data_IF_741874620486
#
_entry.id   IF_741874620486
#
_cell.length_a   1.000
_cell.length_b   1.000
_cell.length_c   1.000
_cell.angle_alpha   90.00
_cell.angle_beta   90.00
_cell.angle_gamma   90.00
#
_symmetry.space_group_name_H-M   'P 1'
#
loop_
_entity.id
_entity.type
_entity.pdbx_description
1 polymer ?
#
# COMPACT_ATOMS: atom_id res chain seq x y z
N UNK A 1 -39.58 -25.88 -5.34
CA UNK A 1 -38.67 -27.22 -5.46
C UNK A 1 -37.07 -26.80 -6.24
N UNK A 2 -36.24 -25.94 -5.82
CA UNK A 2 -34.97 -25.82 -6.60
C UNK A 2 -33.73 -26.62 -5.81
N UNK A 3 -33.13 -27.33 -6.47
CA UNK A 3 -32.51 -28.50 -5.85
C UNK A 3 -31.23 -27.68 -5.62
N UNK A 4 -30.37 -27.70 -4.49
CA UNK A 4 -28.99 -27.77 -3.94
C UNK A 4 -28.00 -28.72 -4.47
N UNK A 5 -27.68 -27.36 -5.89
CA UNK A 5 -26.50 -28.60 -6.20
C UNK A 5 -25.14 -28.32 -5.43
N UNK A 6 -24.62 -28.69 -4.81
CA UNK A 6 -23.63 -28.82 -4.34
C UNK A 6 -22.72 -29.39 -4.98
N UNK A 7 -21.67 -27.68 -5.34
CA UNK A 7 -20.70 -27.45 -5.52
C UNK A 7 -19.72 -28.52 -5.25
N UNK A 8 -19.09 -29.07 -6.01
CA UNK A 8 -18.07 -29.96 -5.95
C UNK A 8 -16.71 -28.80 -6.02
N UNK A 9 -16.17 -28.37 -4.71
CA UNK A 9 -15.10 -27.50 -4.35
C UNK A 9 -13.74 -28.20 -5.51
N UNK A 10 -12.92 -27.27 -6.04
CA UNK A 10 -12.08 -27.56 -7.04
C UNK A 10 -10.43 -27.85 -5.79
N UNK A 11 -9.88 -28.81 -6.67
CA UNK A 11 -8.75 -29.11 -5.89
C UNK A 11 -7.77 -28.27 -5.53
N UNK A 12 -7.56 -26.71 -6.04
CA UNK A 12 -6.65 -25.89 -5.87
C UNK A 12 -6.94 -24.90 -4.71
N UNK A 13 -8.03 -25.34 -4.16
CA UNK A 13 -8.39 -24.19 -2.96
C UNK A 13 -8.26 -24.72 -1.41
N UNK A 14 -7.11 -25.59 -1.24
CA UNK A 14 -7.29 -26.15 -0.19
C UNK A 14 -5.36 -25.45 -0.01
N UNK A 15 -5.37 -25.23 0.97
CA UNK A 15 -4.41 -24.54 1.94
C UNK A 15 -3.43 -25.61 2.11
N UNK A 16 -2.28 -25.94 1.91
CA UNK A 16 -1.28 -26.84 1.84
C UNK A 16 -0.41 -26.32 3.17
N UNK A 17 -0.90 -26.98 4.49
CA UNK A 17 -0.40 -26.75 5.72
C UNK A 17 0.75 -27.67 5.88
N UNK A 18 1.02 -28.13 5.24
CA UNK A 18 2.86 -28.56 5.32
C UNK A 18 3.66 -27.73 5.05
N UNK A 19 3.28 -26.82 4.00
CA UNK A 19 4.48 -25.52 4.12
C UNK A 19 4.77 -24.67 5.26
N UNK A 20 3.83 -24.74 6.21
CA UNK A 20 3.78 -24.33 7.71
C UNK A 20 3.66 -25.34 8.76
N UNK A 21 3.89 -26.17 8.35
CA UNK A 21 3.48 -27.20 9.76
C UNK A 21 4.84 -26.79 11.28
N UNK A 22 5.72 -26.16 10.75
CA UNK A 22 6.47 -25.62 11.71
C UNK A 22 5.90 -24.18 12.62
N UNK A 23 5.87 -23.57 11.69
CA UNK A 23 4.86 -22.40 12.02
C UNK A 23 3.88 -22.72 13.00
N UNK A 24 3.13 -24.09 12.09
CA UNK A 24 1.44 -24.07 13.20
C UNK A 24 1.54 -25.49 13.86
N UNK A 25 2.48 -25.72 14.10
CA UNK A 25 2.80 -27.25 15.28
C UNK A 25 2.33 -27.26 16.50
N UNK A 26 1.99 -26.11 16.67
CA UNK A 26 1.31 -26.09 18.25
C UNK A 26 -0.78 -25.82 17.84
N UNK A 27 -0.57 -25.69 17.01
CA UNK A 27 -2.29 -24.96 16.38
C UNK A 27 -3.23 -26.70 16.40
N UNK A 28 -3.90 -26.84 17.13
CA UNK A 28 -5.24 -27.11 16.87
C UNK A 28 -5.65 -27.67 15.38
N UNK A 29 -5.36 -28.91 15.25
CA UNK A 29 -5.31 -29.35 13.47
C UNK A 29 -6.73 -29.47 13.09
N UNK A 30 -8.26 -29.67 13.69
CA UNK A 30 -9.16 -29.21 13.53
C UNK A 30 -9.67 -27.57 13.02
N UNK A 31 -9.28 -26.93 13.89
CA UNK A 31 -8.85 -25.17 13.15
C UNK A 31 -8.30 -25.46 12.05
N UNK A 32 -7.00 -25.71 12.26
CA UNK A 32 -6.15 -25.59 10.81
C UNK A 32 -7.28 -26.17 9.46
N UNK A 33 -8.08 -27.15 9.91
CA UNK A 33 -9.01 -27.83 8.52
C UNK A 33 -9.95 -26.90 8.13
N UNK A 34 -10.29 -26.03 9.25
CA UNK A 34 -11.67 -24.95 9.23
C UNK A 34 -10.51 -23.53 8.14
N UNK A 35 -9.59 -23.27 8.10
CA UNK A 35 -8.88 -22.15 7.93
C UNK A 35 -8.99 -22.11 6.02
N UNK A 36 -9.97 -21.37 5.36
CA UNK A 36 -9.88 -21.17 3.66
C UNK A 36 -8.93 -20.23 3.60
N UNK A 37 -7.86 -19.22 4.05
CA UNK A 37 -7.27 -18.29 3.50
C UNK A 37 -5.95 -18.01 4.92
N UNK A 38 -5.05 -17.49 4.26
CA UNK A 38 -3.26 -17.00 5.51
C UNK A 38 -2.78 -16.05 4.86
N UNK A 39 -2.73 -15.54 5.25
CA UNK A 39 -1.74 -14.15 5.02
C UNK A 39 -0.59 -13.82 5.68
N UNK A 40 0.59 -13.97 5.41
CA UNK A 40 1.78 -13.71 6.40
C UNK A 40 2.16 -12.45 6.07
N UNK A 41 2.01 -11.70 7.41
CA UNK A 41 3.03 -10.30 7.97
C UNK A 41 4.34 -10.56 7.76
N UNK A 42 5.36 -10.41 7.85
CA UNK A 42 6.43 -10.12 8.13
C UNK A 42 7.26 -8.81 8.78
N UNK A 43 7.48 -9.06 10.15
CA UNK A 43 8.28 -7.95 10.89
C UNK A 43 9.52 -8.14 11.29
N UNK A 44 10.53 -7.33 11.29
CA UNK A 44 11.77 -6.75 11.50
C UNK A 44 11.90 -6.75 13.20
N UNK A 45 12.50 -7.50 14.06
CA UNK A 45 12.69 -6.93 15.20
C UNK A 45 14.05 -7.87 15.95
N UNK A 46 15.00 -6.73 16.13
CA UNK A 46 16.20 -7.27 16.23
C UNK A 46 17.13 -7.74 15.24
N UNK A 47 17.25 -8.05 13.85
CA UNK A 47 17.50 -8.16 13.05
C UNK A 47 17.12 -10.26 13.00
N UNK A 48 15.67 -10.42 13.54
CA UNK A 48 15.21 -11.56 12.96
C UNK A 48 14.04 -11.42 12.42
N UNK A 49 13.43 -11.87 11.33
CA UNK A 49 12.66 -11.77 10.59
C UNK A 49 11.16 -12.45 11.09
N UNK A 50 10.30 -12.34 11.83
CA UNK A 50 9.34 -13.09 12.46
C UNK A 50 8.20 -13.14 11.60
N UNK A 51 7.61 -13.69 11.90
CA UNK A 51 6.05 -14.06 10.84
C UNK A 51 4.97 -14.15 11.43
N UNK A 52 4.39 -13.55 10.76
CA UNK A 52 2.88 -13.05 11.86
C UNK A 52 1.78 -13.13 10.84
N UNK A 53 0.70 -13.75 11.35
CA UNK A 53 -0.29 -14.42 10.54
C UNK A 53 -1.88 -13.79 10.55
N UNK A 54 -2.66 -14.10 9.70
CA UNK A 54 -4.10 -13.69 9.48
C UNK A 54 -4.45 -15.23 9.16
N UNK A 55 -5.24 -15.37 9.55
CA UNK A 55 -6.13 -16.86 9.33
C UNK A 55 -7.49 -16.49 9.16
N UNK A 56 -8.15 -17.14 7.77
CA UNK A 56 -9.65 -16.52 7.70
C UNK A 56 -10.24 -18.05 7.90
N UNK A 57 -11.18 -18.31 8.23
CA UNK A 57 -12.23 -19.32 8.11
C UNK A 57 -13.28 -19.00 7.64
N UNK A 58 -14.79 -20.23 6.79
CA UNK A 58 -15.48 -19.12 6.58
C UNK A 58 -16.74 -18.43 7.38
N UNK A 59 -16.48 -18.55 8.59
CA UNK A 59 -16.88 -17.71 10.36
C UNK A 59 -16.48 -16.60 10.83
N UNK A 60 -15.00 -16.51 10.72
CA UNK A 60 -14.35 -15.65 10.93
C UNK A 60 -12.65 -15.14 10.63
N UNK A 61 -11.96 -14.40 11.19
CA UNK A 61 -10.85 -13.89 10.79
C UNK A 61 -9.83 -13.98 12.46
N UNK A 62 -8.29 -14.71 12.42
CA UNK A 62 -7.55 -14.57 13.39
C UNK A 62 -6.74 -14.46 13.45
N UNK A 63 -6.01 -13.57 14.09
CA UNK A 63 -4.88 -13.37 14.48
C UNK A 63 -3.86 -14.38 15.01
N UNK A 64 -2.59 -14.82 14.86
CA UNK A 64 -1.23 -15.83 15.31
C UNK A 64 0.12 -14.95 14.81
N UNK A 65 0.89 -14.59 16.06
CA UNK A 65 1.66 -14.07 16.29
C UNK A 65 2.20 -13.11 17.41
N UNK A 66 2.65 -12.74 17.67
CA UNK A 66 3.23 -11.83 19.36
C UNK A 66 2.77 -10.80 18.97
N UNK A 67 3.38 -9.67 17.50
CA UNK A 67 3.50 -8.31 17.37
C UNK A 67 2.12 -8.25 16.93
N UNK A 68 1.34 -8.76 15.89
CA UNK A 68 -0.29 -8.88 15.20
C UNK A 68 -0.89 -8.70 16.21
N UNK A 69 -0.93 -10.07 17.50
CA UNK A 69 -1.72 -9.57 18.57
C UNK A 69 -1.69 -8.27 19.36
N UNK A 70 -0.22 -8.05 19.47
CA UNK A 70 0.04 -6.75 20.15
C UNK A 70 -0.87 -5.51 19.66
N UNK A 71 -0.75 -5.51 18.36
CA UNK A 71 -1.29 -4.52 17.76
C UNK A 71 -2.56 -4.38 17.50
N UNK A 72 -3.06 -5.50 17.44
CA UNK A 72 -4.83 -5.43 17.77
C UNK A 72 -5.27 -5.93 19.26
N UNK A 73 -4.79 -5.46 20.46
CA UNK A 73 -4.81 -5.79 21.58
C UNK A 73 -5.21 -7.03 22.05
N UNK A 74 -4.85 -8.14 20.90
CA UNK A 74 -5.20 -9.48 21.58
C UNK A 74 -3.89 -9.94 22.39
N UNK A 75 -4.42 -10.73 22.88
CA UNK A 75 -3.19 -11.96 23.58
C UNK A 75 -2.81 -13.09 22.90
N UNK A 76 -1.39 -13.02 22.33
CA UNK A 76 -1.20 -14.03 21.85
C UNK A 76 -0.88 -15.43 22.44
N UNK A 77 -1.68 -16.87 21.88
CA UNK A 77 -1.90 -17.90 22.58
C UNK A 77 -0.48 -18.62 21.69
N UNK A 78 0.34 -19.59 21.76
CA UNK A 78 1.34 -20.14 20.91
C UNK A 78 0.09 -21.35 20.05
N UNK A 79 -1.13 -21.91 20.80
CA UNK A 79 -2.06 -22.52 20.54
C UNK A 79 -3.19 -22.65 19.58
N UNK A 80 -3.37 -20.99 20.14
CA UNK A 80 -4.62 -21.05 19.49
C UNK A 80 -4.51 -19.32 19.06
N UNK A 81 -4.90 -19.60 17.60
CA UNK A 81 -5.37 -18.25 17.45
C UNK A 81 -6.22 -17.48 17.49
N UNK A 82 -6.21 -16.08 17.64
CA UNK A 82 -7.01 -14.65 18.27
C UNK A 82 -8.01 -14.65 17.34
N UNK A 83 -9.40 -15.08 17.65
CA UNK A 83 -10.49 -14.08 16.68
C UNK A 83 -10.11 -12.71 16.55
N UNK A 84 -10.52 -11.98 15.53
CA UNK A 84 -10.57 -10.87 15.39
C UNK A 84 -11.95 -10.39 14.97
N UNK A 85 -12.48 -9.54 16.09
CA UNK A 85 -13.26 -8.56 15.47
C UNK A 85 -13.24 -7.42 15.22
N UNK A 86 -13.66 -7.00 13.89
CA UNK A 86 -14.16 -6.06 13.30
C UNK A 86 -14.98 -5.05 13.77
N UNK A 87 -14.19 -4.05 14.24
CA UNK A 87 -15.18 -2.88 15.10
C UNK A 87 -15.99 -2.31 13.93
N UNK A 88 -17.35 -2.30 14.65
CA UNK A 88 -18.31 -1.22 13.36
C UNK A 88 -19.33 -0.54 14.16
N UNK A 89 -18.47 -0.07 15.89
CA UNK A 89 -19.76 0.55 16.76
C UNK A 89 -20.09 2.12 15.87
N UNK A 90 -19.88 2.49 14.69
CA UNK A 90 -19.65 3.85 14.37
C UNK A 90 -20.24 3.52 13.11
N UNK A 91 -20.65 2.21 12.25
CA UNK A 91 -20.84 2.39 11.06
C UNK A 91 -19.41 1.99 10.25
N UNK A 92 -18.41 2.38 10.62
CA UNK A 92 -17.16 2.25 10.09
C UNK A 92 -16.70 1.41 8.67
N UNK A 93 -17.35 0.54 8.89
CA UNK A 93 -17.31 -0.34 7.57
C UNK A 93 -18.78 -0.14 6.08
N UNK A 94 -19.16 0.68 6.51
CA UNK A 94 -19.89 1.11 5.33
C UNK A 94 -21.19 0.09 5.49
N UNK A 95 -21.48 -0.71 5.87
CA UNK A 95 -22.50 -1.74 5.79
C UNK A 95 -24.43 -1.22 5.95
N UNK A 96 -24.25 -0.47 5.89
CA UNK A 96 -25.16 0.32 6.60
C UNK A 96 -26.00 0.05 8.01
N UNK A 97 -25.32 -0.63 8.75
CA UNK A 97 -25.30 -0.69 10.44
C UNK A 97 -23.99 -0.70 11.09
N UNK A 98 -24.51 -0.73 12.33
CA UNK A 98 -23.49 -0.79 13.28
C UNK A 98 -22.46 -2.24 14.08
N UNK A 99 -23.44 -2.99 13.58
CA UNK A 99 -23.17 -4.16 14.07
C UNK A 99 -21.50 -4.93 13.70
N UNK A 100 -21.00 -5.56 14.43
CA UNK A 100 -19.33 -5.76 14.25
C UNK A 100 -19.44 -7.31 13.33
N UNK A 101 -18.44 -7.03 12.64
CA UNK A 101 -18.43 -8.76 12.14
C UNK A 101 -17.43 -9.17 12.27
N UNK A 102 -17.04 -10.36 12.00
CA UNK A 102 -15.90 -11.25 12.13
C UNK A 102 -15.39 -11.89 10.69
N UNK A 103 -15.65 -11.52 9.48
CA UNK A 103 -15.89 -11.71 8.10
C UNK A 103 -15.62 -10.56 7.32
N UNK A 104 -14.77 -10.78 6.42
CA UNK A 104 -15.22 -9.62 5.17
C UNK A 104 -16.55 -9.38 4.07
N UNK A 105 -17.44 -8.85 4.03
CA UNK A 105 -18.11 -7.93 3.63
C UNK A 105 -18.09 -7.13 2.57
N UNK A 106 -18.94 -7.42 1.32
CA UNK A 106 -19.14 -6.32 0.37
C UNK A 106 -19.57 -5.20 0.73
N UNK A 107 -18.68 -3.88 0.54
CA UNK A 107 -19.55 -2.56 1.25
C UNK A 107 -20.12 -2.26 -0.11
N UNK A 108 -21.23 -2.06 -0.46
CA UNK A 108 -21.77 -1.17 -1.78
C UNK A 108 -22.16 0.96 -1.58
N UNK A 109 -21.91 0.95 -2.44
CA UNK A 109 -21.64 2.18 -2.97
C UNK A 109 -23.08 2.90 -4.07
N UNK A 110 -23.02 3.75 -3.57
CA UNK A 110 -24.89 4.53 -3.93
C UNK A 110 -24.41 4.91 -5.33
N UNK A 111 -22.80 5.25 -6.20
CA UNK A 111 -22.96 5.85 -7.12
C UNK A 111 -22.32 4.46 -8.55
N UNK A 112 -23.11 4.39 -9.06
CA UNK A 112 -22.20 3.06 -10.12
C UNK A 112 -21.49 3.79 -10.88
N UNK A 113 -20.88 4.96 -10.78
CA UNK A 113 -19.41 5.69 -11.78
C UNK A 113 -18.27 5.02 -10.44
N UNK A 114 -18.38 4.98 -9.65
CA UNK A 114 -17.56 4.63 -8.37
C UNK A 114 -16.88 3.28 -8.77
N UNK A 115 -17.26 2.47 -9.60
CA UNK A 115 -16.40 1.12 -9.79
C UNK A 115 -15.41 0.23 -9.43
N UNK A 116 -14.41 1.71 -9.02
CA UNK A 116 -13.03 1.25 -8.38
C UNK A 116 -11.92 2.50 -7.26
N UNK A 117 -12.13 1.67 -6.23
CA UNK A 117 -11.43 2.03 -5.47
C UNK A 117 -9.89 2.56 -5.75
N UNK A 118 -9.35 3.78 -5.91
CA UNK A 118 -7.92 4.12 -5.66
C UNK A 118 -7.32 4.14 -4.50
N UNK A 119 -7.81 4.28 -3.56
CA UNK A 119 -7.56 4.99 -2.40
C UNK A 119 -8.23 4.47 -1.18
N UNK A 120 -8.10 3.79 0.15
CA UNK A 120 -8.65 3.27 1.78
C UNK A 120 -8.23 4.16 2.53
N UNK A 121 -8.48 5.21 3.18
CA UNK A 121 -8.11 5.53 4.75
C UNK A 121 -8.69 4.73 5.22
N UNK A 122 -8.78 4.52 6.70
CA UNK A 122 -9.25 4.32 7.73
C UNK A 122 -8.83 4.94 9.30
N UNK A 123 -9.24 6.11 9.77
CA UNK A 123 -9.50 6.59 10.93
C UNK A 123 -9.61 5.21 12.17
N UNK A 124 -9.47 5.91 13.59
CA UNK A 124 -9.93 5.71 14.37
C UNK A 124 -11.16 5.00 14.17
N UNK A 125 -12.34 5.77 14.36
CA UNK A 125 -14.15 5.14 13.95
C UNK A 125 -14.53 5.46 12.79
N UNK A 126 -13.82 6.12 11.65
CA UNK A 126 -14.20 6.55 10.77
C UNK A 126 -13.23 5.50 9.26
N UNK A 127 -13.71 5.66 7.77
CA UNK A 127 -12.82 5.19 6.55
C UNK A 127 -13.85 6.09 5.58
N UNK A 128 -12.64 6.42 5.09
CA UNK A 128 -12.47 6.90 3.69
C UNK A 128 -12.04 6.29 2.48
N UNK A 129 -12.81 6.47 1.35
CA UNK A 129 -12.75 5.83 -0.32
C UNK A 129 -12.47 6.81 -1.10
N UNK A 130 -11.21 6.83 -1.54
CA UNK A 130 -11.30 7.85 -3.12
C UNK A 130 -11.27 6.59 -3.98
N UNK A 131 -12.06 7.23 -4.80
CA UNK A 131 -12.37 6.79 -6.26
C UNK A 131 -11.66 7.32 -7.15
N UNK A 132 -10.96 5.96 -8.42
CA UNK A 132 -10.27 6.31 -9.27
C UNK A 132 -10.72 8.01 -10.43
N UNK A 133 -11.59 8.15 -10.33
CA UNK A 133 -12.25 8.84 -10.74
C UNK A 133 -12.07 10.34 -9.83
N UNK A 134 -11.98 10.40 -8.94
CA UNK A 134 -11.32 11.47 -7.98
C UNK A 134 -12.63 11.73 -7.07
N UNK A 135 -13.78 11.10 -6.58
CA UNK A 135 -14.86 11.31 -5.79
C UNK A 135 -14.17 10.47 -4.63
N UNK A 136 -14.68 10.78 -3.67
CA UNK A 136 -14.54 10.69 -2.22
C UNK A 136 -15.72 9.96 -1.26
N UNK A 137 -15.93 9.41 -0.95
CA UNK A 137 -16.73 8.99 0.06
C UNK A 137 -16.36 8.55 1.19
N UNK A 138 -17.25 8.79 2.60
CA UNK A 138 -16.56 8.49 3.85
C UNK A 138 -18.18 7.97 4.56
N UNK A 139 -17.67 7.16 5.66
CA UNK A 139 -18.64 6.12 6.44
C UNK A 139 -18.19 6.08 8.02
N UNK A 140 -18.87 5.53 8.83
CA UNK A 140 -18.08 5.94 10.23
C UNK A 140 -18.60 6.81 11.49
N UNK A 141 -18.40 7.20 12.49
CA UNK A 141 -18.34 8.47 13.86
C UNK A 141 -17.62 9.91 12.29
N UNK A 142 -18.94 10.62 12.90
CA UNK A 142 -18.69 11.95 12.73
C UNK A 142 -18.88 13.07 13.73
N UNK A 143 -18.78 13.05 14.67
CA UNK A 143 -18.73 13.55 16.38
C UNK A 143 -17.76 15.16 16.24
N UNK A 144 -16.88 15.23 15.37
CA UNK A 144 -16.46 16.55 15.16
C UNK A 144 -16.12 16.80 13.92
N UNK A 145 -17.03 16.30 13.06
CA UNK A 145 -17.14 16.65 11.70
C UNK A 145 -16.00 16.05 10.98
N UNK A 146 -15.77 15.05 10.98
CA UNK A 146 -14.38 14.27 10.37
C UNK A 146 -14.58 14.07 9.05
N UNK A 147 -16.18 13.31 8.58
CA UNK A 147 -16.47 13.67 7.29
C UNK A 147 -16.89 14.64 6.20
N UNK A 148 -16.53 15.58 6.54
CA UNK A 148 -16.68 16.84 6.13
C UNK A 148 -17.79 17.45 5.41
N UNK A 149 -18.93 17.27 6.15
CA UNK A 149 -20.40 17.18 5.58
C UNK A 149 -21.07 17.70 6.15
N UNK A 150 -20.38 19.36 6.27
CA UNK A 150 -21.15 20.38 7.35
C UNK A 150 -21.82 19.65 8.34
N UNK A 151 -21.95 18.50 8.97
CA UNK A 151 -22.77 18.19 10.23
C UNK A 151 -21.79 17.48 10.87
N UNK A 152 -21.92 16.85 11.69
CA UNK A 152 -21.73 16.07 13.36
C UNK A 152 -22.60 14.49 12.75
N UNK A 153 -23.41 14.24 12.29
CA UNK A 153 -24.03 13.03 12.18
C UNK A 153 -23.15 11.75 11.75
N UNK A 154 -23.25 10.62 12.60
CA UNK A 154 -23.19 9.53 11.95
C UNK A 154 -23.46 9.25 10.83
N UNK A 155 -22.54 8.24 10.02
CA UNK A 155 -22.83 7.86 8.92
C UNK A 155 -22.60 6.07 8.58
N UNK A 156 -23.01 5.61 8.86
CA UNK A 156 -23.26 3.98 8.90
C UNK A 156 -22.83 2.77 7.09
N UNK A 157 -23.61 4.51 6.21
CA UNK A 157 -23.24 3.96 4.54
C UNK A 157 -22.23 5.17 4.34
N UNK A 158 -21.60 4.76 3.13
CA UNK A 158 -20.54 5.52 2.17
C UNK A 158 -21.02 6.60 1.91
N UNK A 159 -21.49 7.82 2.24
CA UNK A 159 -21.53 8.94 1.74
C UNK A 159 -20.86 9.80 1.31
N UNK A 160 -21.08 10.39 -0.41
CA UNK A 160 -20.40 10.89 -1.23
C UNK A 160 -20.08 12.26 -0.66
N UNK A 161 -18.74 13.02 -0.17
CA UNK A 161 -18.04 14.38 0.29
C UNK A 161 -18.08 15.19 -0.55
N UNK A 162 -18.44 16.38 -0.39
CA UNK A 162 -18.97 17.51 -1.75
C UNK A 162 -17.64 17.98 -1.88
N UNK A 163 -16.38 17.09 -2.57
CA UNK A 163 -15.34 17.62 -3.49
C UNK A 163 -14.98 16.89 -4.57
N UNK A 164 -14.29 17.30 -5.61
CA UNK A 164 -14.72 16.26 -6.58
C UNK A 164 -12.69 16.60 -6.89
N UNK A 165 -12.25 15.85 -8.17
CA UNK A 165 -11.32 15.54 -8.70
C UNK A 165 -10.01 15.21 -7.96
N UNK A 166 -10.70 14.75 -6.78
CA UNK A 166 -9.43 14.15 -5.92
C UNK A 166 -7.99 13.76 -5.98
N UNK A 167 -7.26 13.90 -6.10
CA UNK A 167 -6.03 12.91 -6.00
C UNK A 167 -5.27 11.96 -5.21
N UNK A 168 -5.27 12.46 -3.95
CA UNK A 168 -4.71 11.92 -2.64
C UNK A 168 -6.18 12.46 -1.81
N UNK A 169 -5.70 10.97 -0.45
CA UNK A 169 -6.52 11.06 0.66
C UNK A 169 -5.14 10.53 1.57
N UNK A 170 -5.10 11.70 2.76
CA UNK A 170 -4.88 11.03 4.30
C UNK A 170 -5.56 11.20 5.27
N UNK A 171 -5.14 10.46 6.38
CA UNK A 171 -5.77 11.10 8.08
C UNK A 171 -4.84 10.79 8.59
N UNK A 172 -5.10 11.32 9.87
CA UNK A 172 -3.88 10.58 11.15
C UNK A 172 -5.41 10.29 11.91
N UNK A 173 -4.83 9.34 13.37
CA UNK A 173 -4.86 8.34 13.78
C UNK A 173 -6.61 9.08 14.95
N UNK A 174 -5.80 10.36 15.50
CA UNK A 174 -6.97 10.97 16.50
C UNK A 174 -8.04 11.62 15.73
N UNK A 175 -8.59 11.51 14.87
CA UNK A 175 -9.81 12.51 14.40
C UNK A 175 -9.52 14.10 13.66
N UNK A 176 -8.42 14.18 13.10
CA UNK A 176 -8.19 15.84 12.93
C UNK A 176 -8.44 15.91 11.52
N UNK A 177 -7.76 15.42 10.35
CA UNK A 177 -7.62 16.05 9.13
C UNK A 177 -7.46 14.98 7.99
N UNK A 178 -8.91 15.56 7.27
CA UNK A 178 -9.10 15.27 5.62
C UNK A 178 -8.15 16.06 4.67
N UNK A 179 -7.48 15.20 4.17
CA UNK A 179 -6.47 16.24 2.61
C UNK A 179 -7.03 15.48 1.39
N UNK A 180 -7.48 16.51 0.98
CA UNK A 180 -8.06 16.50 -0.65
C UNK A 180 -6.67 17.29 -1.23
N UNK A 181 -6.12 16.89 -2.48
CA UNK A 181 -5.55 17.84 -3.50
C UNK A 181 -6.17 17.42 -4.63
N UNK A 182 -6.88 18.29 -5.40
CA UNK A 182 -7.69 18.51 -6.95
C UNK A 182 -5.89 18.51 -7.98
N UNK A 183 -4.87 18.95 -7.50
CA UNK A 183 -3.86 19.85 -8.66
C UNK A 183 -3.37 20.76 -7.95
N UNK A 184 -4.43 21.55 -6.93
CA UNK A 184 -3.90 22.91 -7.60
C UNK A 184 -3.99 23.48 -5.80
N UNK A 185 -4.96 22.91 -5.12
CA UNK A 185 -5.59 23.66 -3.61
C UNK A 185 -5.10 22.05 -3.24
N UNK A 186 -5.29 22.62 -1.37
CA UNK A 186 -5.81 21.81 -0.31
C UNK A 186 -6.52 21.90 0.56
N UNK A 187 -7.08 21.25 1.06
CA UNK A 187 -8.81 21.30 1.85
C UNK A 187 -8.01 20.59 3.36
N UNK A 188 -8.58 20.43 4.47
CA UNK A 188 -8.49 20.10 5.96
C UNK A 188 -10.11 20.72 6.40
N UNK A 189 -10.08 19.29 7.08
CA UNK A 189 -11.50 19.16 7.71
C UNK A 189 -11.29 18.20 9.00
N UNK A 190 -12.15 18.43 10.19
CA UNK A 190 -11.99 17.73 11.16
C UNK A 190 -11.86 18.58 12.46
N UNK A 191 -10.74 17.55 13.46
CA UNK A 191 -10.89 17.86 14.81
C UNK A 191 -10.19 19.08 14.74
N UNK A 192 -9.64 19.98 15.24
CA UNK A 192 -8.06 20.91 15.59
C UNK A 192 -7.52 20.42 16.27
N UNK A 193 -8.23 19.26 17.66
CA UNK A 193 -7.08 19.36 18.46
C UNK A 193 -7.30 18.44 19.28
N UNK A 194 -6.06 17.68 19.20
CA UNK A 194 -5.78 16.16 19.80
C UNK A 194 -5.71 15.75 21.28
N UNK A 195 -6.02 14.78 21.30
CA UNK A 195 -6.28 13.92 22.64
C UNK A 195 -4.80 13.72 23.04
N UNK A 196 -4.49 14.19 23.57
CA UNK A 196 -2.76 13.71 24.70
C UNK A 196 -3.56 12.50 25.53
N UNK A 197 -2.44 11.32 25.81
CA UNK A 197 -2.63 10.56 26.81
C UNK A 197 -1.71 11.10 28.21
N UNK A 198 -2.54 12.01 28.85
CA UNK A 198 -1.96 12.38 29.99
C UNK A 198 -1.92 11.60 31.12
N UNK A 199 -2.91 10.61 31.38
CA UNK A 199 -2.48 9.19 32.57
C UNK A 199 -3.64 8.79 32.17
N UNK A 200 -3.18 6.95 33.03
CA UNK A 200 -3.95 6.16 32.54
C UNK A 200 -5.69 6.04 32.37
N UNK A 201 -6.42 7.07 32.79
CA UNK A 201 -8.39 7.66 32.60
C UNK A 201 -8.31 9.48 31.82
N UNK A 202 -7.64 9.79 31.70
CA UNK A 202 -7.22 11.12 31.15
C UNK A 202 -6.82 11.07 29.87
N UNK A 203 -7.46 11.73 28.92
CA UNK A 203 -7.48 12.43 27.68
C UNK A 203 -7.61 14.11 27.88
N UNK A 204 -6.55 14.94 27.97
CA UNK A 204 -6.95 16.11 27.59
C UNK A 204 -6.79 16.85 26.22
N UNK A 205 -7.65 17.80 26.21
CA UNK A 205 -7.65 18.10 24.82
C UNK A 205 -6.56 19.06 24.87
N UNK A 206 -5.46 19.14 23.49
CA UNK A 206 -3.96 19.81 23.45
C UNK A 206 -4.23 20.54 22.11
N UNK A 207 -4.63 22.15 22.65
CA UNK A 207 -4.83 22.72 21.01
C UNK A 207 -3.22 22.85 20.29
N UNK A 208 -2.93 21.76 18.94
CA UNK A 208 -2.08 22.27 17.96
C UNK A 208 -2.31 22.61 16.59
N UNK A 209 -3.39 23.28 16.42
CA UNK A 209 -3.65 23.69 15.12
C UNK A 209 -3.56 22.70 14.34
N UNK A 210 -4.16 21.65 14.21
CA UNK A 210 -3.21 20.47 13.48
C UNK A 210 -4.30 20.29 11.85
N UNK A 211 -4.98 21.27 11.67
CA UNK A 211 -5.54 21.39 10.43
C UNK A 211 -4.74 22.55 9.40
N UNK A 212 -3.81 23.45 10.34
CA UNK A 212 -3.18 24.22 9.55
C UNK A 212 -3.90 25.78 9.35
N UNK A 213 -5.03 26.10 9.65
CA UNK A 213 -5.77 26.91 9.34
C UNK A 213 -5.58 28.08 10.33
N UNK A 214 -4.40 27.74 11.03
CA UNK A 214 -4.09 29.14 11.90
C UNK A 214 -5.01 29.93 13.27
N UNK A 215 -5.56 28.43 13.77
CA UNK A 215 -6.34 28.63 14.93
C UNK A 215 -7.12 27.06 14.96
N UNK A 216 -7.43 27.20 16.41
CA UNK A 216 -7.83 25.83 17.21
C UNK A 216 -9.27 25.19 16.87
N UNK A 217 -10.02 25.48 15.73
CA UNK A 217 -11.86 25.53 15.66
C UNK A 217 -11.20 24.12 14.63
N UNK A 218 -12.55 23.38 15.51
CA UNK A 218 -12.62 22.36 14.42
C UNK A 218 -13.43 22.68 13.33
N UNK A 219 -13.42 21.93 12.23
CA UNK A 219 -14.32 22.41 10.75
C UNK A 219 -15.06 20.81 10.36
N UNK A 220 -16.37 21.55 9.89
CA UNK A 220 -16.88 20.29 9.49
C UNK A 220 -17.40 20.40 8.21
N UNK A 221 -16.59 21.45 7.23
CA UNK A 221 -16.84 21.47 6.00
C UNK A 221 -15.23 21.64 5.23
N UNK A 222 -14.67 21.37 4.16
CA UNK A 222 -14.02 21.14 3.67
C UNK A 222 -13.38 23.05 3.70
N UNK A 223 -11.78 23.16 4.15
CA UNK A 223 -11.44 24.47 4.07
C UNK A 223 -10.16 24.65 3.66
N UNK A 224 -9.78 25.04 2.88
CA UNK A 224 -8.83 25.51 2.02
C UNK A 224 -7.67 26.01 2.78
N UNK A 225 -6.49 25.21 2.70
CA UNK A 225 -5.38 25.69 3.71
C UNK A 225 -4.34 27.06 2.48
N UNK A 226 -4.02 27.52 2.88
CA UNK A 226 -3.04 28.53 2.41
C UNK A 226 -1.71 28.49 1.72
N UNK A 227 -1.78 27.29 1.03
CA UNK A 227 -0.70 26.80 0.26
C UNK A 227 -1.39 26.17 -1.16
N UNK A 228 -0.50 26.49 -2.08
CA UNK A 228 -0.62 26.42 -3.65
C UNK A 228 -0.11 25.92 -4.25
N UNK A 229 -0.52 24.41 -5.28
CA UNK A 229 0.67 23.91 -5.91
C UNK A 229 1.30 22.48 -5.06
N UNK A 230 0.24 22.20 -4.03
CA UNK A 230 0.60 20.76 -2.88
C UNK A 230 0.56 19.99 -3.91
N UNK A 231 1.70 18.79 -4.21
CA UNK A 231 1.93 17.90 -4.76
C UNK A 231 1.44 16.51 -4.13
N UNK A 232 2.19 16.45 -3.08
CA UNK A 232 2.30 15.37 -1.91
C UNK A 232 2.14 15.47 -0.80
N UNK A 233 1.50 15.01 -0.12
CA UNK A 233 1.02 14.76 1.29
C UNK A 233 1.22 13.59 2.62
N UNK A 234 1.33 14.25 3.68
CA UNK A 234 1.91 13.31 4.72
C UNK A 234 1.58 13.83 5.77
N UNK A 235 1.02 12.74 6.91
CA UNK A 235 0.83 12.89 8.04
C UNK A 235 1.11 11.85 8.86
N UNK A 236 1.45 12.00 10.17
CA UNK A 236 1.69 11.33 11.28
C UNK A 236 0.98 9.86 11.63
N UNK A 237 0.88 9.37 11.81
CA UNK A 237 -0.94 8.74 12.34
C UNK A 237 -0.75 8.42 14.06
N UNK A 238 0.63 8.76 14.56
CA UNK A 238 0.89 8.99 16.19
C UNK A 238 1.34 10.08 16.84
N UNK A 239 1.66 10.91 15.53
CA UNK A 239 2.47 12.76 15.95
C UNK A 239 0.80 13.01 15.20
N UNK A 240 0.68 14.26 16.54
CA UNK A 240 0.11 15.24 15.48
C UNK A 240 0.55 16.35 14.51
N UNK A 241 1.68 16.07 13.51
CA UNK A 241 1.92 16.49 12.81
C UNK A 241 1.45 16.18 11.06
N UNK A 242 1.62 17.40 10.29
CA UNK A 242 1.52 17.37 9.04
C UNK A 242 3.25 17.96 8.38
N UNK A 243 2.98 16.78 6.98
CA UNK A 243 3.80 18.02 5.71
C UNK A 243 2.88 17.29 4.69
N UNK A 244 3.36 18.94 3.92
CA UNK A 244 3.12 19.07 2.39
C UNK A 244 4.38 19.53 1.56
N UNK A 245 4.36 18.65 0.34
CA UNK A 245 5.41 19.63 -0.53
C UNK A 245 4.54 20.12 -1.64
N UNK A 246 5.00 21.08 -2.43
CA UNK A 246 4.67 21.83 -3.27
C UNK A 246 4.98 21.74 -4.47
N UNK A 247 6.14 21.04 -4.10
CA UNK A 247 7.13 20.90 -5.99
C UNK A 247 8.69 21.75 -5.86
N UNK A 248 8.53 22.30 -4.62
CA UNK A 248 9.87 23.38 -4.53
C UNK A 248 9.94 23.42 -3.24
N UNK A 249 9.01 23.22 -2.49
CA UNK A 249 9.63 23.52 -0.67
C UNK A 249 8.41 22.44 0.08
N UNK A 250 9.28 22.15 1.67
CA UNK A 250 8.09 21.37 2.33
C UNK A 250 7.88 22.14 3.23
N UNK A 251 6.72 22.23 3.67
CA UNK A 251 5.69 22.99 4.59
C UNK A 251 5.15 22.01 5.96
N UNK A 252 5.80 22.44 7.19
CA UNK A 252 5.12 21.58 8.40
C UNK A 252 4.13 22.25 9.45
N UNK A 253 3.41 21.63 9.73
CA UNK A 253 2.59 22.47 11.21
C UNK A 253 2.08 21.24 11.99
N UNK A 254 1.73 21.59 12.78
CA UNK A 254 1.04 20.72 14.45
C UNK A 254 2.49 20.79 15.31
N UNK A 255 2.79 19.63 16.53
CA UNK A 255 3.56 18.60 17.34
C UNK A 255 4.57 18.47 16.83
N UNK A 256 6.14 20.11 16.96
CA UNK A 256 7.23 19.66 16.74
C UNK A 256 7.94 19.73 17.50
N UNK A 257 9.30 19.40 17.61
CA UNK A 257 10.62 19.03 18.51
C UNK A 257 10.86 20.72 19.32
N UNK A 258 10.41 21.70 18.20
CA UNK A 258 10.74 22.98 18.78
C UNK A 258 9.80 24.12 19.39
N UNK A 259 8.60 23.67 18.84
CA UNK A 259 7.39 24.13 19.48
C UNK A 259 6.37 23.22 19.26
N UNK A 260 5.21 22.99 20.18
CA UNK A 260 3.99 21.78 20.12
C UNK A 260 2.65 22.82 19.34
N UNK A 261 3.50 23.66 18.99
CA UNK A 261 1.94 25.03 18.86
C UNK A 261 2.24 25.41 17.20
N UNK A 262 2.76 24.99 16.34
CA UNK A 262 2.60 25.46 14.85
C UNK A 262 0.96 25.25 14.26
N UNK A 263 -0.15 26.13 15.18
CA UNK A 263 -1.01 26.30 14.16
C UNK A 263 -1.32 26.74 12.90
N UNK A 264 -0.42 26.98 12.14
CA UNK A 264 -0.06 27.23 10.35
C UNK A 264 0.95 27.00 9.79
N UNK A 265 1.29 26.39 8.77
CA UNK A 265 2.08 25.85 8.12
C UNK A 265 3.26 27.06 7.84
N UNK A 266 4.22 26.17 7.76
CA UNK A 266 5.80 27.01 8.23
C UNK A 266 6.76 26.40 7.29
N UNK A 267 7.68 27.43 5.90
CA UNK A 267 8.10 26.56 5.03
C UNK A 267 9.35 26.13 5.91
N UNK A 268 9.97 25.11 5.39
CA UNK A 268 11.43 24.80 5.88
C UNK A 268 12.55 25.01 4.72
N UNK A 269 13.06 25.05 5.37
CA UNK A 269 14.83 25.81 4.92
C UNK A 269 15.55 24.81 3.74
N UNK A 270 15.06 24.24 3.28
CA UNK A 270 15.87 23.07 2.05
C UNK A 270 14.80 22.74 1.31
N UNK A 271 15.33 22.47 0.05
CA UNK A 271 14.52 22.74 -1.29
C UNK A 271 14.32 21.11 -1.89
N UNK A 272 15.24 19.85 -1.65
CA UNK A 272 15.58 18.72 -2.33
C UNK A 272 15.38 17.71 -1.58
N UNK A 273 15.09 17.26 -0.33
CA UNK A 273 15.51 16.57 0.28
C UNK A 273 14.20 15.03 0.90
N UNK A 274 14.38 14.21 0.70
CA UNK A 274 12.81 13.53 1.01
C UNK A 274 11.68 13.83 2.30
N UNK A 275 10.76 13.53 2.30
CA UNK A 275 9.52 13.23 3.12
C UNK A 275 10.17 12.77 4.63
N UNK A 276 11.31 12.21 4.57
CA UNK A 276 12.19 11.29 5.83
C UNK A 276 12.71 12.74 6.67
N UNK A 277 14.04 13.22 5.28
CA UNK A 277 14.96 14.18 5.58
C UNK A 277 13.66 15.62 6.20
N UNK A 278 13.16 16.07 5.59
CA UNK A 278 12.36 16.84 5.95
C UNK A 278 11.70 16.95 7.26
N UNK A 279 11.17 15.80 7.97
CA UNK A 279 10.93 15.18 9.23
C UNK A 279 11.85 15.45 10.42
N UNK A 280 12.91 14.95 10.05
CA UNK A 280 13.99 15.45 10.83
C UNK A 280 14.49 16.78 11.20
N UNK A 281 14.24 17.50 10.50
CA UNK A 281 14.32 19.04 10.96
C UNK A 281 13.27 19.60 12.18
N UNK A 282 11.98 18.73 12.10
CA UNK A 282 10.79 19.30 12.83
C UNK A 282 10.73 17.97 13.91
N UNK A 283 11.07 16.63 13.62
CA UNK A 283 10.80 16.20 14.94
C UNK A 283 12.14 14.99 14.91
N UNK A 284 11.82 14.57 16.31
CA UNK A 284 13.17 13.48 16.75
C UNK A 284 13.52 12.39 15.89
N UNK A 285 12.56 11.96 14.74
CA UNK A 285 13.00 10.57 14.56
C UNK A 285 12.16 11.04 12.92
N UNK A 286 13.06 10.43 11.80
CA UNK A 286 12.91 11.03 10.43
C UNK A 286 11.31 9.71 10.37
N UNK A 287 10.20 10.16 10.01
CA UNK A 287 8.89 9.56 9.43
C UNK A 287 9.09 9.11 8.16
N UNK A 288 9.05 7.97 7.74
CA UNK A 288 8.41 7.51 6.18
C UNK A 288 6.65 7.97 6.09
N UNK A 289 6.52 8.78 5.29
CA UNK A 289 5.15 8.50 4.81
C UNK A 289 4.81 7.51 3.73
N UNK A 290 4.43 6.52 3.64
CA UNK A 290 4.01 5.57 3.05
C UNK A 290 2.39 6.58 2.58
N UNK A 291 2.10 6.92 1.16
CA UNK A 291 1.79 6.47 0.68
C UNK A 291 1.43 4.87 0.59
N UNK A 292 0.21 4.23 0.83
CA UNK A 292 0.17 2.89 0.37
C UNK A 292 0.19 3.16 -1.60
N UNK A 293 1.65 2.97 -1.60
CA UNK A 293 1.67 2.99 -3.26
C UNK A 293 0.99 2.05 -3.98
N UNK A 294 0.24 3.05 -4.92
CA UNK A 294 -0.31 1.70 -5.79
C UNK A 294 1.12 1.74 -6.74
N UNK A 295 1.82 1.30 -6.24
CA UNK A 295 2.71 0.15 -6.87
C UNK A 295 2.42 -1.15 -7.23
N UNK A 296 1.99 -1.17 -8.15
CA UNK A 296 1.44 -2.89 -9.01
C UNK A 296 2.68 -3.87 -8.89
N UNK A 297 2.77 -4.18 -7.41
CA UNK A 297 3.75 -5.16 -7.33
C UNK A 297 3.23 -7.08 -7.66
N UNK A 298 3.49 -7.42 -8.63
CA UNK A 298 3.05 -8.44 -9.66
C UNK A 298 4.42 -9.77 -9.17
N UNK A 299 3.62 -10.92 -8.37
CA UNK A 299 4.35 -11.40 -8.05
C UNK A 299 3.20 -12.89 -8.37
N UNK A 300 3.88 -14.16 -8.41
CA UNK A 300 3.59 -15.97 -8.39
C UNK A 300 4.02 -16.15 -7.07
N UNK A 301 3.28 -16.75 -6.68
CA UNK A 301 3.04 -17.71 -5.53
C UNK A 301 3.68 -18.50 -4.83
N UNK A 302 4.72 -19.04 -6.25
CA UNK A 302 6.09 -20.28 -5.58
C UNK A 302 6.92 -19.88 -4.78
N UNK A 303 6.34 -19.98 -3.43
CA UNK A 303 7.14 -19.80 -2.27
C UNK A 303 8.15 -20.72 -2.29
N UNK A 304 9.18 -20.92 -3.21
CA UNK A 304 10.27 -21.19 -2.68
C UNK A 304 11.10 -20.01 -2.51
N UNK A 305 11.08 -19.27 -1.22
CA UNK A 305 11.68 -17.95 -0.28
C UNK A 305 13.40 -19.09 0.00
N UNK A 306 13.95 -18.70 -1.28
CA UNK A 306 15.59 -18.83 -0.47
C UNK A 306 15.99 -17.33 -0.36
N UNK A 307 16.00 -17.40 1.06
CA UNK A 307 16.58 -16.13 1.29
C UNK A 307 18.10 -15.66 0.94
N UNK A 308 18.71 -16.88 0.53
CA UNK A 308 20.22 -16.88 0.00
C UNK A 308 20.63 -16.35 -1.04
N UNK A 309 19.62 -16.57 -2.27
CA UNK A 309 19.53 -16.34 -3.36
C UNK A 309 18.96 -14.77 -3.28
N UNK A 310 18.29 -14.21 -2.26
CA UNK A 310 18.07 -12.71 -1.92
C UNK A 310 19.71 -11.86 -1.83
N UNK A 311 20.27 -12.55 -1.39
CA UNK A 311 21.37 -12.23 -0.90
C UNK A 311 22.73 -12.45 -2.42
N UNK A 312 22.33 -12.55 -3.47
CA UNK A 312 23.18 -13.25 -4.41
C UNK A 312 22.37 -11.95 -5.79
N UNK A 313 21.57 -11.28 -5.36
CA UNK A 313 21.00 -9.98 -6.01
C UNK A 313 21.70 -8.80 -5.94
N UNK A 314 22.34 -7.96 -6.98
CA UNK A 314 23.50 -6.81 -6.96
C UNK A 314 24.63 -6.86 -5.86
N UNK A 315 24.70 -8.37 -5.19
CA UNK A 315 26.24 -8.44 -4.18
C UNK A 315 27.02 -8.20 -4.77
N UNK A 316 28.26 -7.46 -4.03
CA UNK A 316 29.40 -6.64 -4.50
C UNK A 316 30.44 -8.06 -4.33
N UNK A 317 30.35 -8.59 -3.05
CA UNK A 317 30.89 -9.38 -2.54
C UNK A 317 30.80 -11.15 -3.19
N UNK A 318 29.70 -11.25 -4.52
CA UNK A 318 29.35 -12.99 -4.89
C UNK A 318 28.57 -12.67 -6.10
N UNK A 319 29.24 -12.47 -7.06
CA UNK A 319 28.57 -12.53 -8.25
C UNK A 319 29.71 -12.63 -9.26
N UNK A 320 29.28 -13.06 -10.67
CA UNK A 320 30.20 -13.74 -11.55
C UNK A 320 29.93 -12.93 -12.52
N UNK A 321 28.70 -11.86 -12.94
CA UNK A 321 28.47 -11.07 -14.29
C UNK A 321 28.03 -9.29 -13.68
N UNK A 322 28.39 -8.16 -14.37
CA UNK A 322 28.25 -7.00 -14.54
C UNK A 322 26.99 -7.14 -15.34
N UNK A 323 26.25 -6.34 -15.57
CA UNK A 323 25.60 -6.20 -16.63
C UNK A 323 25.52 -4.24 -16.14
N UNK A 324 26.54 -3.89 -17.27
CA UNK A 324 26.61 -2.29 -17.82
C UNK A 324 25.43 -1.39 -18.34
N UNK A 325 24.94 -0.48 -17.17
CA UNK A 325 23.97 0.22 -17.37
C UNK A 325 23.76 1.54 -16.51
N UNK A 326 24.65 3.02 -17.17
CA UNK A 326 24.84 4.12 -16.13
C UNK A 326 25.65 3.67 -15.06
N UNK A 327 24.55 3.10 -13.67
CA UNK A 327 24.93 2.19 -13.13
C UNK A 327 25.36 0.68 -13.21
N UNK A 328 26.34 0.06 -12.37
CA UNK A 328 26.23 -1.68 -12.62
C UNK A 328 25.34 -2.34 -11.81
N UNK A 329 25.28 -3.48 -12.72
CA UNK A 329 23.84 -4.09 -12.09
C UNK A 329 24.83 -5.95 -11.12
N UNK A 330 24.94 -6.41 -10.22
CA UNK A 330 25.77 -7.20 -10.03
C UNK A 330 24.70 -8.31 -9.67
N UNK A 331 25.55 -9.77 -10.70
CA UNK A 331 24.52 -11.20 -9.98
C UNK A 331 25.23 -12.05 -10.84
N UNK A 332 24.58 -13.24 -10.61
CA UNK A 332 25.45 -14.86 -10.95
C UNK A 332 24.55 -15.29 -11.65
N UNK A 333 25.24 -15.63 -12.38
CA UNK A 333 25.07 -16.33 -14.17
C UNK A 333 24.45 -17.82 -13.70
N UNK A 334 25.01 -18.87 -12.69
CA UNK A 334 24.48 -20.15 -12.76
C UNK A 334 22.94 -19.87 -11.82
N UNK A 335 22.56 -19.10 -11.25
CA UNK A 335 21.68 -18.73 -11.19
C UNK A 335 20.53 -18.05 -12.26
N UNK A 336 20.76 -16.79 -12.90
CA UNK A 336 19.93 -16.42 -14.47
C UNK A 336 19.94 -17.71 -15.10
N UNK A 337 20.93 -18.53 -15.75
CA UNK A 337 20.50 -19.50 -16.44
C UNK A 337 19.52 -20.78 -15.46
N UNK A 338 19.08 -20.88 -14.51
CA UNK A 338 18.14 -21.77 -13.99
C UNK A 338 17.02 -21.06 -14.25
N UNK A 339 16.81 -19.69 -13.92
CA UNK A 339 15.19 -19.00 -14.32
C UNK A 339 14.93 -18.47 -15.40
N UNK A 340 16.02 -17.98 -16.29
CA UNK A 340 15.44 -17.67 -17.46
C UNK A 340 16.26 -18.37 -18.48
N UNK A 341 15.16 -18.80 -19.25
CA UNK A 341 15.45 -19.39 -20.97
C UNK A 341 16.39 -18.38 -21.97
N UNK A 342 16.50 -17.25 -21.29
CA UNK A 342 17.26 -16.63 -22.38
C UNK A 342 18.63 -16.08 -21.91
N UNK A 343 18.81 -16.30 -20.36
CA UNK A 343 20.57 -16.14 -19.94
C UNK A 343 20.84 -17.72 -19.97
N UNK A 344 20.78 -18.97 -19.76
CA UNK A 344 20.65 -20.03 -20.41
C UNK A 344 21.16 -20.23 -21.73
N UNK A 345 20.57 -19.60 -22.55
CA UNK A 345 20.93 -19.55 -23.70
C UNK A 345 22.43 -18.36 -24.07
N UNK A 346 22.55 -17.17 -23.63
CA UNK A 346 23.39 -16.10 -23.86
C UNK A 346 24.11 -16.80 -22.88
N UNK A 347 24.56 -17.49 -21.53
CA UNK A 347 25.74 -17.80 -20.87
C UNK A 347 25.96 -19.25 -20.81
N UNK A 348 25.72 -19.62 -22.35
CA UNK A 348 26.33 -21.20 -23.17
C UNK A 348 27.19 -20.50 -24.15
N UNK A 349 28.07 -22.05 -24.02
CA UNK A 349 29.25 -21.74 -25.08
C UNK A 349 30.09 -20.78 -24.78
N UNK A 350 30.75 -20.02 -26.29
CA UNK A 350 31.58 -19.04 -25.72
C UNK A 350 31.63 -17.82 -25.14
N UNK A 351 29.70 -17.63 -24.73
CA UNK A 351 29.84 -16.08 -23.69
C UNK A 351 29.52 -16.88 -22.12
N UNK A 352 30.40 -18.21 -22.17
CA UNK A 352 30.19 -18.63 -20.67
C UNK A 352 31.30 -18.50 -19.63
N UNK A 353 32.12 -17.66 -20.08
CA UNK A 353 33.63 -16.96 -19.69
C UNK A 353 33.65 -15.36 -19.70
N UNK A 354 33.03 -14.45 -19.91
CA UNK A 354 31.90 -13.25 -20.17
C UNK A 354 31.99 -12.91 -18.97
N UNK A 355 32.29 -11.99 -18.15
CA UNK A 355 31.69 -11.56 -16.74
C UNK A 355 31.16 -10.15 -16.84
N UNK A 356 30.91 -9.53 -18.24
CA UNK A 356 30.37 -7.79 -18.39
C UNK A 356 29.68 -8.38 -19.28
N UNK A 357 28.24 -7.69 -19.25
CA UNK A 357 27.29 -7.63 -20.65
C UNK A 357 27.05 -5.94 -20.22
N UNK A 358 27.13 -5.46 -21.81
CA UNK A 358 26.98 -4.11 -21.86
C UNK A 358 25.29 -3.90 -22.46
N UNK A 359 24.40 -2.89 -21.92
CA UNK A 359 23.36 -3.28 -22.11
C UNK A 359 22.78 -1.72 -22.27
N UNK A 360 22.63 -1.22 -23.61
CA UNK A 360 22.45 0.00 -24.22
C UNK A 360 21.13 0.71 -24.53
N UNK A 361 19.85 -1.13 -24.71
CA UNK A 361 18.82 -0.50 -25.48
C UNK A 361 17.78 -0.23 -23.91
N UNK A 362 17.87 -0.11 -22.91
CA UNK A 362 17.30 -0.22 -21.57
C UNK A 362 17.96 0.72 -20.82
N UNK A 363 17.16 1.69 -19.68
CA UNK A 363 17.33 2.10 -19.05
C UNK A 363 17.55 1.21 -17.81
N UNK A 364 18.37 2.07 -16.79
CA UNK A 364 18.76 1.31 -15.60
C UNK A 364 17.38 0.65 -14.53
N UNK A 365 16.79 1.51 -14.87
CA UNK A 365 15.37 0.87 -14.14
C UNK A 365 14.66 0.03 -14.32
N UNK A 366 14.66 -0.02 -15.85
CA UNK A 366 13.60 -1.25 -16.21
C UNK A 366 14.38 -2.57 -16.20
N UNK A 367 15.76 -2.20 -16.54
CA UNK A 367 16.67 -3.94 -16.21
C UNK A 367 16.54 -4.37 -15.09
N UNK A 368 16.94 -3.51 -14.29
CA UNK A 368 17.36 -3.54 -12.96
C UNK A 368 15.86 -3.95 -12.28
N UNK A 369 15.25 -3.57 -12.36
CA UNK A 369 13.37 -3.86 -11.81
C UNK A 369 13.38 -6.39 -12.54
N UNK A 370 13.76 -5.98 -13.76
CA UNK A 370 13.80 -7.04 -14.62
C UNK A 370 14.67 -8.21 -13.61
N UNK A 371 16.04 -7.73 -13.49
CA UNK A 371 16.85 -8.83 -13.17
C UNK A 371 16.03 -8.96 -11.47
N UNK A 372 15.86 -8.11 -10.92
CA UNK A 372 15.00 -8.20 -9.77
C UNK A 372 13.92 -8.85 -9.65
N UNK A 373 13.47 -9.14 -10.87
CA UNK A 373 11.75 -10.02 -10.53
C UNK A 373 12.35 -11.65 -11.09
N UNK A 374 13.38 -11.44 -11.78
CA UNK A 374 14.13 -12.98 -11.84
C UNK A 374 14.95 -13.80 -10.28
N UNK A 375 15.16 -12.97 -9.61
CA UNK A 375 15.68 -13.26 -8.23
C UNK A 375 14.32 -13.32 -7.46
N UNK A 376 13.20 -12.25 -7.40
CA UNK A 376 12.08 -12.69 -5.87
C UNK A 376 10.99 -12.68 -6.54
N UNK A 377 11.04 -12.90 -8.24
CA UNK A 377 9.72 -13.62 -8.55
C UNK A 377 8.44 -11.90 -8.43
N UNK A 378 8.93 -10.83 -7.67
CA UNK A 378 8.34 -9.91 -8.00
C UNK A 378 8.80 -8.71 -8.69
N UNK A 379 7.76 -7.96 -9.34
CA UNK A 379 8.37 -7.07 -9.96
C UNK A 379 7.50 -5.73 -9.76
N UNK A 380 8.06 -4.23 -9.87
CA UNK A 380 7.35 -3.04 -9.81
C UNK A 380 6.93 -2.89 -11.21
N UNK A 381 6.32 -2.37 -11.56
CA UNK A 381 5.50 -1.87 -12.91
C UNK A 381 4.71 -0.47 -12.88
N UNK A 382 4.95 0.74 -13.93
CA UNK A 382 4.81 1.64 -13.77
C UNK A 382 4.66 2.57 -15.30
N UNK A 383 4.22 3.78 -15.19
CA UNK A 383 4.28 4.19 -16.77
C UNK A 383 5.50 4.29 -17.32
N UNK A 384 6.32 4.92 -16.40
CA UNK A 384 7.67 4.88 -16.64
C UNK A 384 8.59 4.03 -17.45
N UNK A 385 8.53 2.50 -17.16
CA UNK A 385 9.07 1.30 -17.21
C UNK A 385 8.06 0.78 -18.14
N UNK A 386 7.19 0.76 -18.59
CA UNK A 386 5.92 -0.24 -19.03
C UNK A 386 6.46 -0.57 -20.50
N UNK A 387 6.72 0.18 -21.50
CA UNK A 387 7.72 0.21 -22.89
C UNK A 387 8.67 -0.48 -22.31
N UNK A 388 9.53 -0.36 -21.85
CA UNK A 388 10.56 -1.27 -21.99
C UNK A 388 10.40 -2.52 -21.38
N UNK A 389 9.20 -2.77 -20.34
CA UNK A 389 9.15 -3.97 -19.58
C UNK A 389 8.78 -4.97 -20.89
N UNK A 390 7.89 -4.33 -21.59
CA UNK A 390 7.04 -4.65 -22.79
C UNK A 390 8.22 -5.50 -23.90
N UNK A 391 9.18 -4.27 -24.17
CA UNK A 391 9.76 -5.09 -25.37
C UNK A 391 11.12 -6.45 -24.87
N UNK A 392 11.42 -5.85 -23.96
CA UNK A 392 12.38 -7.33 -22.52
C UNK A 392 11.61 -8.37 -22.52
N UNK A 393 10.38 -8.40 -22.51
CA UNK A 393 9.54 -9.27 -21.84
C UNK A 393 9.22 -10.39 -23.50
N UNK A 394 8.88 -9.64 -24.74
CA UNK A 394 9.30 -10.22 -25.64
C UNK A 394 10.02 -10.29 -26.47
N UNK A 395 11.39 -9.78 -26.35
CA UNK A 395 12.88 -9.74 -26.71
C UNK A 395 13.65 -10.99 -25.94
N UNK A 396 13.06 -11.27 -24.63
CA UNK A 396 14.03 -12.46 -23.94
C UNK A 396 12.62 -13.69 -23.91
N UNK A 397 11.57 -13.61 -24.86
CA UNK A 397 10.61 -14.86 -24.16
C UNK A 397 10.27 -15.30 -22.92
N UNK A 398 9.61 -13.74 -22.18
CA UNK A 398 9.59 -13.86 -21.10
C UNK A 398 8.50 -14.06 -20.69
N UNK A 399 7.39 -15.33 -20.75
CA UNK A 399 6.04 -14.90 -21.00
C UNK A 399 5.30 -14.64 -19.75
N UNK A 400 5.83 -14.95 -18.21
CA UNK A 400 5.85 -14.06 -16.77
C UNK A 400 5.38 -12.82 -16.71
N UNK A 401 6.87 -12.12 -17.24
CA UNK A 401 6.64 -10.66 -17.23
C UNK A 401 6.04 -10.08 -18.84
N UNK A 402 5.39 -10.46 -19.66
CA UNK A 402 4.49 -10.35 -20.74
C UNK A 402 2.99 -10.55 -19.99
N UNK A 403 2.74 -11.36 -19.44
CA UNK A 403 1.59 -11.48 -18.76
C UNK A 403 1.22 -10.41 -17.22
N UNK A 404 2.70 -9.97 -16.66
CA UNK A 404 2.15 -8.62 -15.92
C UNK A 404 2.26 -7.60 -16.49
N UNK A 405 3.18 -7.38 -17.36
CA UNK A 405 3.00 -6.11 -18.44
C UNK A 405 1.17 -5.77 -18.82
N UNK A 406 0.98 -7.24 -19.47
CA UNK A 406 -0.82 -7.02 -20.09
C UNK A 406 -1.39 -6.65 -18.54
N UNK A 407 -1.17 -7.55 -17.56
CA UNK A 407 -2.36 -6.96 -16.85
C UNK A 407 -2.03 -5.91 -16.08
N UNK A 408 -1.06 -5.32 -15.99
CA UNK A 408 -0.62 -3.63 -16.18
C UNK A 408 -1.28 -2.53 -16.40
N UNK A 409 -1.09 -2.77 -18.63
CA UNK A 409 -1.45 -2.10 -19.03
C UNK A 409 -3.74 -2.49 -19.25
N UNK A 410 -3.97 -3.51 -19.11
CA UNK A 410 -5.26 -3.36 -18.34
C UNK A 410 -6.16 -2.72 -17.51
N UNK A 411 -4.86 -3.05 -16.05
CA UNK A 411 -5.44 -2.01 -15.22
C UNK A 411 -5.91 -0.04 -15.45
N UNK A 412 -4.87 0.04 -16.31
CA UNK A 412 -4.31 1.49 -16.59
C UNK A 412 -4.75 2.11 -18.04
N UNK A 413 -5.46 1.08 -18.60
CA UNK A 413 -5.96 1.71 -20.08
C UNK A 413 -7.68 2.34 -19.81
N UNK A 414 -7.28 3.82 -20.45
CA UNK A 414 -8.04 4.73 -20.43
C UNK A 414 -7.66 5.85 -21.15
N UNK A 415 -9.20 6.60 -21.44
CA UNK A 415 -8.65 7.54 -22.69
C UNK A 415 -7.33 8.52 -22.76
N UNK A 416 -6.74 8.61 -21.26
CA UNK A 416 -5.49 9.58 -21.33
C UNK A 416 -4.53 8.74 -21.59
N UNK A 417 -4.28 6.98 -21.20
CA UNK A 417 -3.72 6.09 -21.30
C UNK A 417 -3.33 5.25 -22.80
N UNK A 418 -4.34 5.66 -23.86
CA UNK A 418 -4.75 4.99 -24.72
C UNK A 418 -3.76 5.12 -25.76
N UNK A 419 -3.03 6.71 -25.66
CA UNK A 419 -1.67 7.05 -26.35
C UNK A 419 -0.45 6.41 -26.24
N UNK A 420 -0.46 5.80 -25.31
CA UNK A 420 1.00 5.08 -24.98
C UNK A 420 0.38 3.10 -24.79
N UNK A 421 -0.57 3.22 -24.74
CA UNK A 421 -1.00 1.62 -24.33
C UNK A 421 -0.89 0.89 -25.81
N UNK A 422 -1.92 1.64 -26.52
CA UNK A 422 -2.47 0.76 -28.24
C UNK A 422 -1.46 0.81 -28.73
N UNK A 423 -0.19 1.78 -29.44
CA UNK A 423 0.90 1.53 -29.75
C UNK A 423 1.81 -0.35 -29.58
N UNK A 424 1.70 -0.34 -28.01
CA UNK A 424 2.30 -1.71 -27.60
C UNK A 424 1.26 -2.29 -27.83
N UNK A 425 0.46 -2.75 -27.80
CA UNK A 425 -0.82 -3.84 -27.60
C UNK A 425 -0.59 -4.02 -29.04
N UNK A 426 -0.99 -3.45 -30.03
CA UNK A 426 -0.63 -3.56 -31.77
C UNK A 426 1.14 -3.73 -32.17
N UNK A 427 1.77 -3.10 -31.59
CA UNK A 427 3.26 -3.77 -32.20
C UNK A 427 3.12 -5.86 -31.42
N UNK A 428 3.14 -5.72 -30.39
CA UNK A 428 3.12 -7.02 -29.44
C UNK A 428 1.86 -8.02 -29.63
N UNK A 429 1.09 -7.16 -30.47
CA UNK A 429 -0.34 -8.66 -30.62
C UNK A 429 -0.40 -9.01 -29.46
N UNK A 430 -0.44 -8.12 -28.58
CA UNK A 430 -1.19 -8.60 -27.05
C UNK A 430 -2.63 -9.52 -27.26
N UNK A 431 -2.58 -10.87 -26.99
CA UNK A 431 -3.81 -12.06 -27.06
C UNK A 431 -5.02 -11.46 -26.71
N UNK A 432 -4.97 -10.75 -25.62
CA UNK A 432 -6.20 -10.53 -24.62
C UNK A 432 -6.78 -8.93 -25.15
N UNK A 433 -6.58 -7.91 -26.10
CA UNK A 433 -6.77 -7.04 -26.88
C UNK A 433 -7.37 -6.84 -27.91
N UNK A 434 -7.38 -8.14 -28.30
CA UNK A 434 -8.13 -8.01 -29.51
C UNK A 434 -9.37 -8.50 -29.67
N UNK A 435 -10.41 -7.92 -30.15
CA UNK A 435 -11.67 -8.10 -30.04
C UNK A 435 -12.17 -9.14 -31.50
#
# INVERSE_FOLDING_TARGET
MFSSSTMARSPIESIDFKLFQDDFKNIDQKFLQSVVSIFIIFNYEKSKLKKEFLMMTEKATYAYGEEICSWLSLKHDMTKPQRISLFNDFGQLGLGDEEDRDIPYLVAFSDPDSTRIKNIVAGEDYSLFLFKNGQVCGCGSNYNGVLGLGDTEIRSTPTKIPIENVKQIACSKFDSFLLANDGSSYYAWGKAKYRKWSSPKRFDDHPTGELGLGDENNRSILTKIPIENVQQIACSIFNSFSLVYDGSSYYAWGETKHDPNWSSPRKLNDSHSSFAYASVQVLDSPLTFGLTSTIYEFGSHDSLSYKSILRLFDNQDNYDVKFKIDNDIKSGKFYLKSVSKYYRRMFSGNWSENDQVIINDYSYEAYYAYIRMLHTGKIHINRQNITELVDLANCYGDERLMEYCQTFIRSDLNAQTMTTHLPLIIKYKMKEFVL
#
